data_IF_055291515635
#
_entry.id   IF_055291515635
#
_cell.length_a   1.000
_cell.length_b   1.000
_cell.length_c   1.000
_cell.angle_alpha   90.00
_cell.angle_beta   90.00
_cell.angle_gamma   90.00
#
_symmetry.space_group_name_H-M   'P 1'
#
loop_
_entity.id
_entity.type
_entity.pdbx_description
1 polymer ?
#
# COMPACT_ATOMS: atom_id res chain seq x y z
N UNK A 1 32.09 52.41 -38.39
CA UNK A 1 31.10 51.77 -38.55
C UNK A 1 31.17 50.48 -37.70
N UNK A 2 30.42 50.25 -36.62
CA UNK A 2 30.08 49.33 -35.19
C UNK A 2 29.27 48.16 -36.03
N UNK A 3 30.16 47.30 -35.83
CA UNK A 3 29.50 45.84 -35.95
C UNK A 3 28.80 45.13 -34.87
N UNK A 4 27.49 45.21 -34.92
CA UNK A 4 26.99 44.27 -33.91
C UNK A 4 26.86 42.48 -33.91
N UNK A 5 27.53 42.23 -33.51
CA UNK A 5 27.24 40.76 -33.73
C UNK A 5 26.13 40.01 -33.49
N UNK A 6 26.01 39.03 -34.66
CA UNK A 6 24.61 38.25 -34.60
C UNK A 6 24.24 37.85 -33.44
N UNK A 7 23.36 37.82 -32.66
CA UNK A 7 23.03 36.78 -31.59
C UNK A 7 22.82 35.48 -32.13
N UNK A 8 23.65 34.96 -31.32
CA UNK A 8 24.09 33.03 -31.39
C UNK A 8 22.64 32.47 -30.78
N UNK A 9 22.84 31.92 -31.95
CA UNK A 9 21.21 30.84 -31.83
C UNK A 9 21.34 29.80 -30.92
N UNK A 10 20.71 29.63 -30.37
CA UNK A 10 20.57 28.69 -29.12
C UNK A 10 20.41 27.41 -28.97
N UNK A 11 21.32 27.00 -28.52
CA UNK A 11 21.67 25.13 -28.36
C UNK A 11 20.35 24.54 -28.98
N UNK A 12 20.13 23.36 -29.37
CA UNK A 12 18.94 22.78 -30.02
C UNK A 12 18.50 22.00 -28.47
N UNK A 13 17.32 22.33 -27.95
CA UNK A 13 16.85 21.55 -26.60
C UNK A 13 16.63 20.26 -26.89
N UNK A 14 17.55 19.38 -26.27
CA UNK A 14 17.52 17.93 -26.25
C UNK A 14 16.23 17.57 -26.68
N UNK A 15 15.88 16.58 -27.23
CA UNK A 15 14.47 15.84 -27.17
C UNK A 15 14.49 15.17 -25.93
N UNK A 16 13.41 15.42 -25.25
CA UNK A 16 13.04 14.82 -23.97
C UNK A 16 12.79 12.98 -24.37
N UNK A 17 13.33 12.41 -23.41
CA UNK A 17 13.31 11.19 -23.43
C UNK A 17 11.75 10.62 -23.49
N UNK A 18 11.22 9.84 -24.48
CA UNK A 18 9.72 9.35 -24.17
C UNK A 18 9.59 8.51 -23.16
N UNK A 19 8.93 8.42 -22.71
CA UNK A 19 8.29 8.01 -20.86
C UNK A 19 8.78 6.35 -21.37
N UNK A 20 8.86 5.35 -20.48
CA UNK A 20 9.35 4.21 -20.61
C UNK A 20 7.97 3.25 -20.78
N UNK A 21 7.70 2.74 -21.22
CA UNK A 21 6.35 1.58 -21.92
C UNK A 21 5.69 1.65 -20.72
N UNK A 22 6.37 0.82 -19.29
CA UNK A 22 5.70 0.50 -18.10
C UNK A 22 4.96 1.74 -17.41
N UNK A 23 5.79 3.10 -17.79
CA UNK A 23 4.90 4.23 -17.14
C UNK A 23 3.28 4.67 -17.80
N UNK A 24 3.84 4.41 -19.62
CA UNK A 24 2.39 4.70 -19.78
C UNK A 24 1.55 3.50 -19.73
N UNK A 25 1.67 2.49 -19.41
CA UNK A 25 0.48 1.38 -19.54
C UNK A 25 0.32 0.94 -18.29
N UNK A 26 0.70 0.80 -17.23
CA UNK A 26 0.88 0.32 -15.88
C UNK A 26 0.80 2.13 -14.53
N UNK A 27 1.64 2.93 -14.40
CA UNK A 27 1.74 4.17 -13.87
C UNK A 27 0.94 4.89 -13.82
N UNK A 28 0.64 5.60 -15.26
CA UNK A 28 -0.09 6.81 -15.59
C UNK A 28 -1.70 6.23 -15.11
N UNK A 29 -2.48 5.27 -15.97
CA UNK A 29 -3.90 4.84 -15.26
C UNK A 29 -3.85 4.81 -14.36
N UNK A 30 -2.56 4.22 -13.41
CA UNK A 30 -2.93 4.15 -11.97
C UNK A 30 -3.25 5.14 -11.18
N UNK A 31 -2.11 6.22 -11.65
CA UNK A 31 -1.82 7.55 -10.91
C UNK A 31 -3.28 8.59 -11.39
N UNK A 32 -3.95 7.86 -12.46
CA UNK A 32 -5.26 8.62 -13.27
C UNK A 32 -6.43 8.58 -12.18
N UNK A 33 -6.52 7.55 -12.20
CA UNK A 33 -7.27 6.99 -10.96
C UNK A 33 -7.23 7.38 -9.65
N UNK A 34 -6.32 7.62 -9.09
CA UNK A 34 -5.66 7.68 -7.58
C UNK A 34 -6.08 9.68 -7.56
N UNK A 35 -5.65 10.11 -8.71
CA UNK A 35 -5.75 11.59 -8.96
C UNK A 35 -7.30 12.16 -8.67
N UNK A 36 -7.71 11.44 -9.12
CA UNK A 36 -9.25 11.67 -9.74
C UNK A 36 -10.34 12.36 -8.48
N UNK A 37 -10.80 13.45 -8.77
CA UNK A 37 -11.18 14.58 -7.38
C UNK A 37 -10.47 14.78 -6.25
N UNK A 38 -8.91 14.39 -5.68
CA UNK A 38 -8.61 14.27 -4.89
C UNK A 38 -7.56 14.84 -4.25
N UNK A 39 -7.13 15.72 -3.58
CA UNK A 39 -6.26 16.95 -3.42
C UNK A 39 -4.99 15.95 -3.11
N UNK A 40 -3.65 16.68 -3.24
CA UNK A 40 -2.37 16.03 -2.67
C UNK A 40 -2.65 15.35 -1.45
N UNK A 41 -3.09 16.05 0.01
CA UNK A 41 -2.92 15.60 1.13
C UNK A 41 -4.15 13.98 1.12
N UNK A 42 -5.05 14.14 0.64
CA UNK A 42 -5.96 13.26 0.32
C UNK A 42 -5.91 12.55 -0.46
N UNK A 43 -4.87 12.28 -1.55
CA UNK A 43 -3.75 11.26 -2.46
C UNK A 43 -2.62 10.17 -1.76
N UNK A 44 -1.90 11.18 -0.72
CA UNK A 44 -1.35 10.55 0.20
C UNK A 44 -1.96 9.88 1.10
N UNK A 45 -2.96 10.23 1.96
CA UNK A 45 -3.78 9.02 2.82
C UNK A 45 -4.33 8.42 2.36
N UNK A 46 -4.68 8.44 1.22
CA UNK A 46 -5.42 6.81 0.31
C UNK A 46 -4.64 6.09 0.41
N UNK A 47 -3.16 6.43 -0.43
CA UNK A 47 -2.02 5.72 -0.59
C UNK A 47 -1.45 5.12 0.68
N UNK A 48 -1.38 6.13 1.93
CA UNK A 48 -1.42 5.08 3.24
C UNK A 48 -1.97 4.53 3.82
N UNK A 49 -3.41 4.11 3.40
CA UNK A 49 -4.88 3.80 4.39
C UNK A 49 -4.77 2.46 3.59
N UNK A 50 -4.69 2.48 1.84
CA UNK A 50 -4.67 1.35 1.17
C UNK A 50 -3.62 0.45 1.11
N UNK A 51 -2.05 1.23 1.59
CA UNK A 51 -0.97 -0.04 1.57
C UNK A 51 -1.59 -0.56 3.61
N UNK A 52 -1.54 -0.24 4.19
CA UNK A 52 -2.24 -0.53 5.32
C UNK A 52 -3.32 -1.29 5.61
N UNK A 53 -4.19 -1.09 4.69
CA UNK A 53 -5.46 -1.99 4.57
C UNK A 53 -5.16 -3.32 3.83
N UNK A 54 -4.54 -3.31 2.84
CA UNK A 54 -3.57 -3.98 1.82
C UNK A 54 -3.09 -5.18 2.66
N UNK A 55 -2.17 -4.92 3.63
CA UNK A 55 -1.08 -5.73 4.52
C UNK A 55 -2.03 -5.67 5.54
N UNK A 56 -3.54 -5.98 5.84
CA UNK A 56 -4.30 -6.24 7.05
C UNK A 56 -4.19 -8.43 7.23
N UNK A 57 -3.45 -8.92 8.58
CA UNK A 57 -2.97 -10.52 8.19
C UNK A 57 -4.71 -10.93 7.92
N UNK A 58 -6.04 -10.70 7.52
CA UNK A 58 -6.99 -11.53 7.31
C UNK A 58 -7.81 -10.87 6.22
N UNK A 59 -7.78 -12.13 5.55
CA UNK A 59 -8.57 -12.22 4.45
C UNK A 59 -10.19 -11.47 4.74
N UNK A 60 -10.61 -10.81 3.76
CA UNK A 60 -11.66 -9.93 2.89
C UNK A 60 -12.22 -8.65 4.09
N UNK A 61 -11.15 -8.71 5.38
CA UNK A 61 -12.03 -7.64 6.30
C UNK A 61 -11.15 -6.12 5.81
N UNK A 62 -9.62 -6.08 4.99
CA UNK A 62 -9.42 -5.48 3.87
C UNK A 62 -10.61 -4.59 3.05
N UNK A 63 -11.53 -5.07 2.57
CA UNK A 63 -11.90 -4.74 2.09
C UNK A 63 -13.20 -3.52 2.74
N UNK A 64 -13.98 -4.37 3.39
CA UNK A 64 -15.07 -3.98 4.72
C UNK A 64 -14.22 -2.57 5.26
N UNK A 65 -12.97 -2.71 5.95
CA UNK A 65 -12.28 -1.33 6.55
C UNK A 65 -12.18 -0.76 5.42
N UNK A 66 -11.62 -0.77 4.34
CA UNK A 66 -10.73 0.00 3.06
C UNK A 66 -11.99 1.08 2.52
N UNK A 67 -13.34 0.07 2.44
CA UNK A 67 -14.98 0.89 1.91
C UNK A 67 -15.22 1.77 3.15
N UNK A 68 -15.35 1.36 4.47
CA UNK A 68 -15.81 1.95 5.00
C UNK A 68 -15.34 3.43 5.66
N UNK A 69 -13.48 3.26 5.57
CA UNK A 69 -12.87 4.42 5.75
C UNK A 69 -13.17 5.52 4.64
N UNK A 70 -12.65 5.24 3.53
CA UNK A 70 -12.85 5.74 2.58
C UNK A 70 -13.78 6.45 1.84
N UNK A 71 -15.13 5.70 2.31
CA UNK A 71 -16.84 6.44 2.84
C UNK A 71 -16.58 8.08 3.85
N UNK A 72 -15.95 7.35 5.21
CA UNK A 72 -16.00 8.16 6.34
C UNK A 72 -15.03 9.26 5.67
N UNK A 73 -13.95 9.28 4.92
CA UNK A 73 -13.09 9.94 5.36
C UNK A 73 -13.33 11.36 3.54
N UNK A 74 -14.19 10.69 2.97
CA UNK A 74 -14.69 11.30 1.37
C UNK A 74 -13.64 10.58 0.66
N UNK A 75 -12.92 9.67 1.08
CA UNK A 75 -11.35 9.51 -0.11
C UNK A 75 -12.66 8.81 -1.36
N UNK A 76 -11.38 8.35 -2.23
CA UNK A 76 -11.99 7.57 -3.54
C UNK A 76 -11.50 6.32 -3.17
N UNK A 77 -12.92 5.91 -3.07
CA UNK A 77 -12.91 4.28 -2.95
C UNK A 77 -12.73 3.37 -3.37
N UNK A 78 -12.45 3.52 -4.86
CA UNK A 78 -11.86 2.56 -6.09
C UNK A 78 -10.48 2.97 -5.82
N UNK A 79 -9.94 3.92 -5.76
CA UNK A 79 -8.14 4.35 -5.69
C UNK A 79 -8.14 3.69 -4.13
N UNK A 80 -8.91 3.21 -3.05
CA UNK A 80 -8.10 2.82 -1.89
C UNK A 80 -8.47 1.69 -2.03
N UNK A 81 -9.47 0.55 -2.65
CA UNK A 81 -9.05 -0.40 -2.75
C UNK A 81 -8.05 -0.91 -3.55
N UNK A 82 -7.95 -0.03 -4.69
CA UNK A 82 -6.87 -0.46 -5.65
C UNK A 82 -5.58 -0.79 -5.10
N UNK A 83 -5.26 0.35 -4.30
CA UNK A 83 -3.53 0.55 -3.68
C UNK A 83 -3.88 -0.89 -2.86
N UNK A 84 -4.89 -1.21 -1.77
CA UNK A 84 -4.93 -2.43 -0.92
C UNK A 84 -4.84 -3.49 -1.62
N UNK A 85 -5.53 -3.32 -2.81
CA UNK A 85 -5.50 -4.97 -3.47
C UNK A 85 -4.26 -5.11 -3.95
N UNK A 86 -3.13 -4.19 -4.97
CA UNK A 86 -2.09 -4.53 -5.01
C UNK A 86 -0.78 -4.72 -3.81
N UNK A 87 -1.30 -4.62 -2.67
CA UNK A 87 -0.80 -5.23 -1.85
C UNK A 87 -1.01 -7.01 -1.30
N UNK A 88 -1.64 -7.18 -1.85
CA UNK A 88 -2.19 -8.47 -1.61
C UNK A 88 -1.21 -9.60 -1.85
N UNK A 89 -0.33 -9.58 -2.89
CA UNK A 89 1.33 -10.43 -2.77
C UNK A 89 2.10 -10.04 -1.90
N UNK A 90 1.78 -8.91 -1.03
CA UNK A 90 3.01 -8.73 0.00
C UNK A 90 2.26 -9.38 1.28
N UNK A 91 1.30 -8.67 1.80
CA UNK A 91 -0.03 -9.67 2.14
C UNK A 91 0.37 -10.96 2.42
N UNK A 92 0.19 -11.66 1.20
CA UNK A 92 0.50 -13.15 1.43
C UNK A 92 2.21 -13.52 1.89
N UNK A 93 3.05 -12.19 1.71
CA UNK A 93 4.37 -13.28 2.09
C UNK A 93 4.64 -12.56 3.63
N UNK A 94 3.54 -11.75 4.30
CA UNK A 94 3.73 -11.28 5.49
C UNK A 94 3.12 -12.07 6.55
N UNK A 95 1.74 -12.55 6.05
CA UNK A 95 0.79 -13.59 6.58
C UNK A 95 1.65 -14.37 7.59
N UNK A 96 2.42 -15.56 6.66
CA UNK A 96 3.41 -16.25 7.65
C UNK A 96 4.10 -15.96 8.50
N UNK A 97 4.69 -14.87 8.29
CA UNK A 97 5.51 -14.37 9.60
C UNK A 97 4.71 -13.55 11.05
N UNK A 98 4.22 -13.20 10.50
CA UNK A 98 2.92 -12.31 10.99
C UNK A 98 2.42 -13.20 12.27
N UNK A 99 1.74 -14.29 11.41
CA UNK A 99 1.13 -15.62 12.29
C UNK A 99 1.54 -16.38 13.49
N UNK A 100 3.31 -16.50 13.03
CA UNK A 100 4.26 -16.98 13.73
C UNK A 100 4.21 -16.34 14.89
N UNK A 101 5.15 -14.88 14.44
CA UNK A 101 5.05 -14.22 15.95
C UNK A 101 3.29 -14.03 17.00
N UNK A 102 2.68 -13.54 16.41
CA UNK A 102 1.35 -13.86 16.86
C UNK A 102 0.83 -14.80 17.70
N UNK A 103 1.22 -15.93 17.60
CA UNK A 103 1.28 -17.31 18.18
C UNK A 103 2.05 -17.46 19.26
N UNK A 104 3.42 -16.72 19.03
CA UNK A 104 4.25 -16.41 19.84
C UNK A 104 4.12 -15.56 21.18
N UNK A 105 3.05 -14.29 20.71
CA UNK A 105 3.08 -13.73 22.04
C UNK A 105 1.41 -13.86 22.75
N UNK A 106 0.47 -14.47 22.01
CA UNK A 106 -0.72 -15.02 22.79
C UNK A 106 -0.63 -16.10 23.33
N UNK A 107 0.16 -17.43 22.34
CA UNK A 107 0.21 -19.02 23.11
C UNK A 107 1.72 -18.84 24.46
N UNK A 108 1.09 -19.44 25.28
CA UNK A 108 1.84 -19.86 26.51
C UNK A 108 3.36 -20.11 26.75
N UNK A 109 4.00 -20.39 24.91
CA UNK A 109 5.06 -20.89 24.74
C UNK A 109 5.56 -22.44 25.31
N UNK A 110 3.85 -22.61 25.51
CA UNK A 110 4.02 -24.52 25.71
C UNK A 110 3.03 -25.00 24.70
N UNK A 111 2.32 -24.08 23.79
CA UNK A 111 1.34 -24.52 22.43
C UNK A 111 2.20 -24.71 22.04
N UNK A 112 1.96 -25.86 21.02
CA UNK A 112 2.03 -26.52 19.62
C UNK A 112 2.90 -24.95 18.48
N UNK A 113 3.75 -24.86 17.63
CA UNK A 113 4.52 -24.44 17.08
C UNK A 113 3.38 -24.32 15.65
N UNK A 114 3.21 -23.09 15.09
CA UNK A 114 2.37 -23.27 13.78
C UNK A 114 3.69 -23.45 12.35
N UNK A 115 3.61 -24.82 12.63
CA UNK A 115 4.15 -25.46 11.31
C UNK A 115 2.88 -25.88 10.77
N UNK A 116 3.95 -26.23 9.42
CA UNK A 116 2.93 -26.90 8.19
C UNK A 116 2.20 -27.61 8.30
N UNK A 117 3.41 -29.29 8.94
CA UNK A 117 3.29 -30.49 9.57
C UNK A 117 2.34 -30.84 10.69
N UNK A 118 2.39 -29.50 11.64
CA UNK A 118 1.12 -29.61 12.59
C UNK A 118 0.01 -29.65 12.48
N UNK A 119 -0.27 -28.77 11.18
CA UNK A 119 -1.26 -28.13 11.01
C UNK A 119 -2.20 -29.03 10.14
N UNK A 120 -1.35 -29.93 9.27
CA UNK A 120 -1.80 -30.73 8.40
C UNK A 120 -2.22 -32.15 9.68
N UNK A 121 -1.55 -32.31 10.63
CA UNK A 121 -1.79 -33.36 11.62
C UNK A 121 -2.96 -33.29 12.04
N UNK A 122 -3.26 -31.91 12.78
CA UNK A 122 -4.21 -31.52 13.49
C UNK A 122 -5.64 -31.29 12.47
N UNK A 123 -5.42 -30.76 11.41
CA UNK A 123 -6.65 -31.09 10.60
C UNK A 123 -7.13 -32.43 10.03
N UNK A 124 -6.17 -33.46 10.37
CA UNK A 124 -6.99 -34.97 10.04
C UNK A 124 -7.26 -35.62 11.52
N UNK A 125 -6.75 -35.26 12.90
CA UNK A 125 -7.01 -35.46 14.30
C UNK A 125 -8.12 -34.83 14.86
N UNK A 126 -7.87 -33.44 14.92
CA UNK A 126 -8.53 -32.69 15.76
C UNK A 126 -9.17 -31.53 15.11
N UNK A 127 -9.84 -31.10 14.03
CA UNK A 127 -10.53 -30.08 13.90
C UNK A 127 -10.10 -28.73 14.53
N UNK A 128 -11.13 -28.61 15.33
CA UNK A 128 -11.18 -27.98 17.02
C UNK A 128 -10.26 -27.07 17.13
N UNK A 129 -8.85 -27.84 17.56
CA UNK A 129 -7.85 -28.00 17.96
C UNK A 129 -7.05 -26.65 16.80
N UNK A 130 -7.22 -27.57 16.06
CA UNK A 130 -6.57 -26.92 14.34
C UNK A 130 -7.07 -25.28 14.38
N UNK A 131 -8.56 -24.89 14.42
CA UNK A 131 -9.08 -23.95 14.54
C UNK A 131 -8.98 -22.83 15.35
N UNK A 132 -9.03 -23.37 17.05
CA UNK A 132 -8.52 -22.87 18.02
C UNK A 132 -7.11 -22.07 18.01
N UNK A 133 -6.03 -22.73 17.29
CA UNK A 133 -4.70 -22.72 16.73
C UNK A 133 -4.66 -21.17 16.17
N UNK A 134 -5.49 -21.83 14.45
CA UNK A 134 -5.38 -20.77 13.67
C UNK A 134 -5.66 -19.15 14.36
N UNK A 135 -6.77 -19.12 14.90
CA UNK A 135 -7.52 -18.47 15.43
C UNK A 135 -6.75 -17.36 16.40
N UNK A 136 -6.29 -17.85 17.59
CA UNK A 136 -4.96 -17.26 18.31
C UNK A 136 -4.04 -16.85 17.58
N UNK A 137 -3.42 -17.13 16.39
CA UNK A 137 -2.63 -17.08 15.65
C UNK A 137 -2.92 -15.82 14.59
N UNK A 138 -4.01 -15.90 14.39
CA UNK A 138 -4.77 -14.39 13.27
C UNK A 138 -5.01 -13.43 14.30
N UNK A 139 -5.18 -13.85 15.61
CA UNK A 139 -5.45 -12.86 16.66
C UNK A 139 -4.04 -12.09 16.78
N UNK A 140 -3.30 -12.71 17.12
CA UNK A 140 -2.07 -12.24 17.41
C UNK A 140 -1.89 -11.31 16.41
N UNK A 141 -1.21 -12.25 15.31
CA UNK A 141 -1.26 -11.30 14.09
C UNK A 141 -1.46 -10.07 14.21
N UNK A 142 -3.02 -10.01 14.41
CA UNK A 142 -3.59 -8.99 14.27
C UNK A 142 -3.11 -7.74 15.18
N UNK A 143 -2.99 -8.00 16.11
CA UNK A 143 -2.30 -6.77 17.40
C UNK A 143 -1.13 -6.72 17.38
N UNK A 144 -0.05 -7.33 16.37
CA UNK A 144 1.36 -6.61 15.93
C UNK A 144 0.99 -5.80 14.57
N UNK A 145 -0.18 -6.08 13.57
CA UNK A 145 -0.25 -5.23 12.78
C UNK A 145 -0.93 -4.55 12.95
N UNK A 146 -1.65 -4.03 14.29
CA UNK A 146 -2.61 -2.96 14.67
C UNK A 146 -1.43 -1.84 14.57
N UNK A 147 -0.26 -2.46 15.65
CA UNK A 147 0.69 -1.16 16.50
C UNK A 147 1.44 -1.37 15.07
N UNK A 148 2.16 -2.26 14.66
CA UNK A 148 3.26 -1.62 13.29
C UNK A 148 2.11 -0.95 12.32
N UNK A 149 0.77 -0.93 12.29
CA UNK A 149 0.09 0.10 11.23
C UNK A 149 0.35 1.48 11.19
N UNK A 150 0.10 1.64 12.63
CA UNK A 150 0.01 3.48 12.79
C UNK A 150 1.40 4.08 12.31
N UNK A 151 2.16 3.81 13.07
CA UNK A 151 3.72 4.39 12.48
C UNK A 151 4.15 4.52 10.83
N UNK A 152 3.83 2.99 10.07
CA UNK A 152 3.22 3.29 9.09
C UNK A 152 3.03 3.63 8.38
N UNK A 153 1.40 3.74 8.39
CA UNK A 153 0.36 4.76 7.70
C UNK A 153 0.86 6.37 7.78
N UNK A 154 1.51 6.77 9.35
CA UNK A 154 2.04 8.15 9.43
C UNK A 154 3.23 8.10 8.50
N UNK A 155 3.87 7.28 8.62
CA UNK A 155 5.57 7.75 8.04
C UNK A 155 5.03 7.47 6.10
N UNK A 156 3.95 6.85 5.41
CA UNK A 156 3.25 7.03 4.42
C UNK A 156 2.79 8.21 4.01
N UNK A 157 1.82 8.52 4.58
CA UNK A 157 0.92 9.94 4.33
C UNK A 157 2.02 11.18 4.48
N UNK A 158 3.11 11.22 5.40
CA UNK A 158 4.21 12.27 5.28
C UNK A 158 4.98 12.34 4.35
N UNK A 159 5.54 11.35 4.32
CA UNK A 159 6.49 10.75 3.17
C UNK A 159 6.48 11.59 1.64
N UNK A 160 4.76 10.70 1.46
CA UNK A 160 4.53 10.75 0.09
C UNK A 160 3.64 12.60 -0.39
N UNK A 161 3.33 12.94 0.94
CA UNK A 161 2.78 14.09 0.85
C UNK A 161 3.76 15.51 0.22
N UNK A 162 4.67 15.63 0.20
CA UNK A 162 5.61 16.39 -0.58
C UNK A 162 5.89 15.78 -1.86
N UNK A 163 5.71 14.59 -2.47
CA UNK A 163 5.70 14.35 -3.32
C UNK A 163 4.65 14.29 -4.29
N UNK A 164 3.81 14.33 -3.87
CA UNK A 164 2.33 14.16 -4.34
C UNK A 164 2.26 15.15 -5.08
N UNK A 165 2.56 16.81 -3.46
CA UNK A 165 2.44 18.07 -4.11
C UNK A 165 3.24 18.59 -5.55
N UNK A 166 4.65 17.72 -5.27
CA UNK A 166 5.86 18.40 -6.25
C UNK A 166 4.88 17.37 -7.71
N UNK A 167 4.67 16.59 -7.93
CA UNK A 167 4.13 15.93 -8.77
C UNK A 167 2.30 16.48 -9.38
N UNK A 168 1.89 17.14 -8.53
CA UNK A 168 0.84 17.75 -9.40
C UNK A 168 1.08 19.06 -9.73
N UNK A 169 2.04 19.49 -8.73
CA UNK A 169 2.49 20.91 -9.57
C UNK A 169 3.31 21.03 -11.02
N UNK A 170 4.19 20.14 -10.99
CA UNK A 170 5.05 19.69 -12.01
C UNK A 170 3.91 20.06 -13.36
N UNK A 171 2.73 19.11 -13.15
CA UNK A 171 2.02 18.76 -14.23
C UNK A 171 0.70 19.68 -14.28
N UNK A 172 0.14 21.22 -13.73
CA UNK A 172 -0.46 22.06 -14.17
C UNK A 172 0.25 22.89 -15.40
N UNK A 173 2.59 22.63 -15.00
CA UNK A 173 2.70 23.57 -15.92
C UNK A 173 2.73 23.33 -17.57
N UNK A 174 2.85 21.84 -17.47
CA UNK A 174 2.86 21.00 -19.13
C UNK A 174 1.81 21.40 -19.57
N UNK A 175 0.52 21.31 -19.14
CA UNK A 175 -0.46 21.70 -19.76
C UNK A 175 -1.38 22.98 -20.01
N UNK A 176 -0.51 24.45 -19.86
CA UNK A 176 -0.65 25.56 -20.45
C UNK A 176 0.76 25.71 -20.99
#
# INVERSE_FOLDING_TARGET
MSYSPAPVPAPPVAPATPPSWWRRRVVEPVLNILRQGLTPKQLSLTVALGVVFGLVPILGITTLLGTATAVRLRLNVAALLLVSHLMSPVQLLLIIPLMKLGAKLIGSGTGPELTLEQLQHLFGTDWQQALHLLWQAGLGALLIWAVASVPLALLLNFGLRPLFRRLLARQSRVTE
#
